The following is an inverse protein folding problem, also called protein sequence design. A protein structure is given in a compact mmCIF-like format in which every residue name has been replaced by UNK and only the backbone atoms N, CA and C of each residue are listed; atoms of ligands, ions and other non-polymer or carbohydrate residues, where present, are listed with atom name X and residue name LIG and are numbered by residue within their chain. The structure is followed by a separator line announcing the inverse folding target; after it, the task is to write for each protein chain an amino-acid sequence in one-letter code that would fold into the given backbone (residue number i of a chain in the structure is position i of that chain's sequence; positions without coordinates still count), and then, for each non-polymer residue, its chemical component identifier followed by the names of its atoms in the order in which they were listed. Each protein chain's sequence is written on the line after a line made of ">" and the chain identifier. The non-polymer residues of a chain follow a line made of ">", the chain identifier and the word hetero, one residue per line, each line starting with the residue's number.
data_IF_323887308172
#
_entry.id   IF_323887308172
#
_cell.length_a   1.000
_cell.length_b   1.000
_cell.length_c   1.000
_cell.angle_alpha   90.00
_cell.angle_beta   90.00
_cell.angle_gamma   90.00
#
_symmetry.space_group_name_H-M   'P 1'
#
loop_
_entity.id
_entity.type
_entity.pdbx_description
1 polymer ?
#
# COMPACT_ATOMS: atom_id res chain seq x y z
N UNK A 1 -11.11 -3.97 -41.89
CA UNK A 1 -9.94 -3.79 -42.13
C UNK A 1 -10.08 -2.29 -40.78
N UNK A 2 -10.28 -3.52 -39.21
CA UNK A 2 -10.04 -2.69 -38.00
C UNK A 2 -9.45 -2.69 -37.34
N UNK A 3 -9.66 -1.23 -36.49
CA UNK A 3 -8.61 -0.71 -36.06
C UNK A 3 -8.10 -1.60 -34.07
N UNK A 4 -7.48 -1.88 -33.87
CA UNK A 4 -6.60 -2.45 -32.69
C UNK A 4 -5.91 -1.02 -32.22
N UNK A 5 -7.11 0.06 -31.34
CA UNK A 5 -6.39 1.22 -30.09
C UNK A 5 -5.61 0.51 -29.10
N UNK A 6 -4.55 0.67 -29.01
CA UNK A 6 -3.28 -0.05 -28.13
C UNK A 6 -3.75 0.00 -26.68
N UNK A 7 -3.97 -1.18 -26.25
CA UNK A 7 -4.34 -1.38 -24.54
C UNK A 7 -3.07 -0.86 -23.61
N UNK A 8 -3.12 -0.05 -22.99
CA UNK A 8 -2.03 -0.03 -22.01
C UNK A 8 -1.94 -0.87 -21.01
N UNK A 9 -0.80 -1.24 -20.38
CA UNK A 9 -0.77 -1.93 -19.60
C UNK A 9 -0.68 -1.18 -17.95
N UNK A 10 -2.15 -1.55 -17.45
CA UNK A 10 -2.36 -1.66 -16.05
C UNK A 10 -1.62 -3.08 -15.13
N UNK A 11 -0.62 -1.98 -14.56
CA UNK A 11 -0.03 -3.14 -13.06
C UNK A 11 -0.19 -1.96 -11.86
N UNK A 12 -1.66 -2.10 -11.33
CA UNK A 12 -1.64 -1.88 -9.98
C UNK A 12 -2.99 -3.16 -9.91
N UNK A 13 -2.75 -4.05 -9.36
CA UNK A 13 -3.07 -5.05 -8.45
C UNK A 13 -2.17 -5.58 -7.62
N UNK A 14 -2.47 -4.95 -6.43
CA UNK A 14 -1.67 -5.41 -4.85
C UNK A 14 -2.52 -4.40 -3.96
N UNK A 15 -3.72 -4.78 -3.87
CA UNK A 15 -5.03 -4.57 -2.47
C UNK A 15 -6.06 -5.25 -3.42
N UNK A 16 -6.12 -6.09 -3.49
CA UNK A 16 -8.05 -7.01 -3.47
C UNK A 16 -7.79 -8.17 -3.14
N UNK A 17 -7.69 -8.41 -2.21
CA UNK A 17 -7.98 -9.60 -1.39
C UNK A 17 -8.34 -10.07 0.21
N UNK A 18 -9.08 -8.79 0.27
CA UNK A 18 -10.56 -8.89 1.99
C UNK A 18 -11.30 -8.15 0.98
N UNK A 19 -12.38 -9.93 1.72
CA UNK A 19 -13.87 -9.57 1.57
C UNK A 19 -14.53 -7.98 0.77
N UNK A 20 -15.34 -8.88 0.05
CA UNK A 20 -16.58 -7.74 -0.72
C UNK A 20 -17.66 -7.03 0.34
N UNK A 21 -16.51 -6.06 0.52
CA UNK A 21 -17.29 -4.49 1.21
C UNK A 21 -17.15 -3.37 -0.01
N UNK A 22 -18.15 -2.87 -0.67
CA UNK A 22 -17.87 -1.38 -1.76
C UNK A 22 -16.70 -1.01 -1.54
N UNK A 23 -15.70 -1.16 -2.30
CA UNK A 23 -14.32 -0.16 -2.31
C UNK A 23 -15.10 1.04 -2.63
N UNK A 24 -15.24 2.14 -1.76
CA UNK A 24 -15.25 3.10 -2.65
C UNK A 24 -14.39 3.48 -3.62
N UNK A 25 -14.26 3.92 -4.70
CA UNK A 25 -13.58 4.83 -5.83
C UNK A 25 -12.84 5.72 -4.91
N UNK A 26 -11.19 5.48 -4.85
CA UNK A 26 -10.90 6.58 -4.49
C UNK A 26 -10.76 7.76 -4.89
N UNK A 27 -10.75 9.10 -4.70
CA UNK A 27 -10.58 9.97 -5.62
C UNK A 27 -9.22 10.58 -6.44
N UNK A 28 -9.04 9.89 -7.03
CA UNK A 28 -7.61 10.41 -8.13
C UNK A 28 -7.49 11.95 -8.33
N UNK A 29 -6.33 12.71 -8.07
CA UNK A 29 -5.97 14.02 -7.59
C UNK A 29 -5.09 14.26 -9.12
N UNK A 30 -5.28 15.24 -9.53
CA UNK A 30 -4.06 15.80 -10.95
C UNK A 30 -3.21 16.45 -10.14
N UNK A 31 -1.48 15.80 -10.06
CA UNK A 31 -0.51 16.20 -9.67
C UNK A 31 -0.30 17.39 -10.52
N UNK A 32 0.80 18.36 -10.37
CA UNK A 32 1.53 19.61 -11.34
C UNK A 32 2.56 18.81 -12.10
N UNK A 33 3.83 19.74 -12.38
CA UNK A 33 4.76 19.08 -12.89
C UNK A 33 5.57 18.81 -12.07
N UNK A 34 6.47 17.82 -11.69
CA UNK A 34 7.67 17.66 -10.96
C UNK A 34 8.94 18.31 -11.38
N UNK A 35 9.10 19.44 -10.79
CA UNK A 35 10.79 19.59 -11.07
C UNK A 35 12.18 19.80 -10.00
N UNK A 36 13.03 19.21 -10.74
CA UNK A 36 14.26 19.30 -9.35
C UNK A 36 14.50 20.45 -8.93
N UNK A 37 14.83 20.50 -7.49
CA UNK A 37 15.44 21.85 -6.85
C UNK A 37 17.05 21.90 -7.12
N UNK A 38 17.61 20.94 -7.56
CA UNK A 38 19.03 21.38 -8.49
C UNK A 38 18.90 20.30 -8.97
N UNK A 39 19.58 20.92 -10.71
CA UNK A 39 19.53 20.07 -12.17
C UNK A 39 20.44 19.29 -11.74
N UNK A 40 22.32 19.58 -11.19
CA UNK A 40 23.09 18.92 -11.17
C UNK A 40 22.64 17.64 -9.90
N UNK A 41 22.09 17.58 -9.05
CA UNK A 41 21.82 16.28 -8.19
C UNK A 41 20.38 15.92 -8.07
N UNK A 42 19.26 15.98 -9.37
CA UNK A 42 18.08 15.57 -9.26
C UNK A 42 17.53 15.48 -10.70
N UNK A 43 17.14 15.05 -11.61
CA UNK A 43 16.87 14.67 -12.65
C UNK A 43 14.90 14.35 -13.06
N UNK A 44 14.03 15.04 -13.81
CA UNK A 44 12.52 14.45 -14.17
C UNK A 44 12.41 14.08 -15.34
N UNK A 45 11.99 12.86 -15.55
CA UNK A 45 11.52 12.47 -16.73
C UNK A 45 10.05 12.18 -16.77
N UNK A 46 9.33 12.96 -16.94
CA UNK A 46 7.77 12.87 -16.62
C UNK A 46 7.67 12.52 -15.34
N UNK A 47 7.19 11.32 -14.70
CA UNK A 47 6.92 11.53 -13.29
C UNK A 47 8.08 10.53 -12.85
N UNK A 48 8.90 10.24 -13.51
CA UNK A 48 10.08 9.32 -12.87
C UNK A 48 11.47 10.51 -11.86
N UNK A 49 11.31 10.61 -10.88
CA UNK A 49 12.27 11.55 -10.63
C UNK A 49 13.49 10.45 -9.86
N UNK A 50 14.74 10.92 -10.27
CA UNK A 50 16.09 10.18 -9.86
C UNK A 50 16.71 11.15 -9.34
N UNK A 51 17.31 10.79 -8.26
CA UNK A 51 18.63 11.37 -7.52
C UNK A 51 19.54 11.02 -7.09
N UNK A 52 20.98 11.77 -8.06
CA UNK A 52 22.35 11.45 -7.85
C UNK A 52 23.10 11.64 -6.56
N UNK A 53 22.25 12.22 -5.91
CA UNK A 53 22.89 12.83 -4.20
C UNK A 53 22.01 12.77 -3.12
N UNK A 54 22.51 12.00 -1.73
CA UNK A 54 21.46 12.60 -0.84
C UNK A 54 21.47 13.71 -0.69
N UNK A 55 19.81 14.00 0.08
CA UNK A 55 19.60 14.94 0.20
C UNK A 55 18.96 16.05 -0.92
N UNK A 56 18.99 15.17 -2.23
CA UNK A 56 18.50 15.91 -3.33
C UNK A 56 16.92 15.92 -3.42
N UNK A 57 16.44 16.50 -4.20
CA UNK A 57 14.93 16.37 -4.50
C UNK A 57 14.34 16.98 -5.48
N UNK A 58 13.10 16.84 -5.43
CA UNK A 58 12.17 17.26 -6.46
C UNK A 58 10.91 17.72 -5.65
N UNK A 59 10.25 19.38 -6.21
CA UNK A 59 9.33 19.47 -5.82
C UNK A 59 8.03 19.54 -6.68
N UNK A 60 6.94 19.59 -6.41
CA UNK A 60 5.36 19.44 -7.34
C UNK A 60 4.83 20.40 -6.78
N UNK A 61 4.71 21.45 -7.37
CA UNK A 61 4.26 22.83 -7.25
C UNK A 61 2.78 22.96 -7.55
N UNK A 62 1.76 22.86 -6.70
CA UNK A 62 0.37 22.35 -6.97
C UNK A 62 -0.47 24.40 -6.61
N UNK A 63 -0.22 25.16 -6.40
CA UNK A 63 -0.60 26.81 -6.61
C UNK A 63 -0.71 26.74 -7.86
N UNK A 64 -1.58 27.27 -8.09
CA UNK A 64 -1.85 27.97 -9.46
C UNK A 64 -2.56 29.58 -9.70
N UNK A 65 -1.67 30.05 -9.76
CA UNK A 65 -1.51 31.66 -9.27
C UNK A 65 -1.70 32.48 -7.88
N UNK A 66 -3.06 32.43 -7.71
CA UNK A 66 -3.46 33.30 -6.46
C UNK A 66 -3.88 31.87 -5.57
N UNK A 67 -4.84 30.92 -6.34
CA UNK A 67 -4.90 29.51 -5.58
C UNK A 67 -4.37 28.56 -5.02
N UNK A 68 -4.50 28.21 -4.26
CA UNK A 68 -4.39 26.85 -3.70
C UNK A 68 -4.86 25.68 -3.89
N UNK A 69 -4.04 24.52 -3.60
CA UNK A 69 -5.14 23.04 -4.09
C UNK A 69 -5.68 22.94 -2.85
N UNK A 70 -7.19 22.67 -3.16
CA UNK A 70 -8.20 21.82 -1.89
C UNK A 70 -8.13 20.92 -1.65
N UNK A 71 -7.71 20.02 -0.80
CA UNK A 71 -7.62 18.72 -0.29
C UNK A 71 -8.54 18.58 0.56
N UNK A 72 -9.64 18.86 1.11
CA UNK A 72 -10.03 19.02 2.44
C UNK A 72 -10.93 17.74 2.60
N UNK A 73 -11.27 17.21 1.42
CA UNK A 73 -11.96 15.87 1.03
C UNK A 73 -11.11 14.64 1.67
N UNK A 74 -9.77 14.44 1.97
CA UNK A 74 -9.17 13.11 2.36
C UNK A 74 -8.42 13.39 3.52
N UNK A 75 -8.12 12.58 4.47
CA UNK A 75 -7.20 13.11 5.29
C UNK A 75 -5.67 12.89 5.28
N UNK A 76 -5.16 11.99 4.25
CA UNK A 76 -4.14 11.71 3.88
C UNK A 76 -4.12 12.17 2.08
N UNK A 77 -2.61 12.47 1.79
CA UNK A 77 -2.20 12.02 0.28
C UNK A 77 -1.63 10.41 0.71
N UNK A 78 -1.91 9.96 -0.48
CA UNK A 78 -1.44 8.62 -0.79
C UNK A 78 -1.36 8.77 -2.59
N UNK A 79 0.86 8.50 -2.44
CA UNK A 79 0.90 8.73 -3.75
C UNK A 79 0.96 6.75 -4.16
N UNK A 80 0.34 6.97 -5.17
CA UNK A 80 1.14 5.34 -5.69
C UNK A 80 2.23 5.23 -6.16
N UNK A 81 3.43 4.26 -6.20
CA UNK A 81 4.51 4.43 -6.98
C UNK A 81 5.24 3.41 -7.21
N UNK A 82 5.87 3.41 -8.19
CA UNK A 82 6.65 2.12 -9.17
C UNK A 82 8.21 2.54 -8.87
N UNK A 83 9.41 1.45 -9.31
CA UNK A 83 10.25 1.40 -9.25
C UNK A 83 11.31 2.18 -8.22
N UNK A 84 10.54 2.15 -6.61
CA UNK A 84 11.31 2.70 -5.65
C UNK A 84 12.40 2.03 -5.39
N UNK A 85 13.47 2.84 -5.82
CA UNK A 85 14.78 2.21 -5.11
C UNK A 85 15.11 3.34 -4.40
N UNK A 86 16.06 2.97 -3.39
CA UNK A 86 16.67 4.11 -2.34
C UNK A 86 15.52 4.25 -1.03
N UNK A 87 15.42 5.55 -0.31
CA UNK A 87 14.94 6.37 0.60
C UNK A 87 14.77 7.45 0.85
N UNK A 88 13.31 7.68 0.36
CA UNK A 88 12.92 9.18 0.82
C UNK A 88 12.25 9.72 1.97
N UNK A 89 12.59 10.94 2.08
CA UNK A 89 11.55 11.71 2.81
C UNK A 89 10.73 12.79 1.41
N UNK A 90 9.00 12.47 2.14
CA UNK A 90 7.95 12.88 1.71
C UNK A 90 7.29 14.20 2.29
N UNK A 91 7.08 15.05 2.27
CA UNK A 91 6.33 16.37 2.65
C UNK A 91 4.90 17.07 1.80
N UNK A 92 4.12 17.47 2.38
CA UNK A 92 2.90 18.64 1.59
C UNK A 92 3.15 19.78 2.37
N UNK A 93 3.53 21.14 2.09
CA UNK A 93 3.69 22.16 2.16
C UNK A 93 2.31 23.29 1.95
N UNK A 94 2.13 24.42 2.63
CA UNK A 94 1.17 24.72 2.85
C UNK A 94 0.93 26.22 3.34
N UNK A 95 -0.12 27.27 2.70
CA UNK A 95 -0.14 28.10 2.69
C UNK A 95 -0.64 28.63 4.23
N UNK A 96 -0.94 29.53 4.86
CA UNK A 96 -1.20 29.95 6.35
C UNK A 96 -2.65 30.83 6.14
N UNK A 97 -3.22 31.48 4.77
CA UNK A 97 -4.08 32.07 4.41
C UNK A 97 -3.48 33.72 4.50
N UNK A 98 -2.27 34.22 4.98
CA UNK A 98 -2.09 35.42 5.23
C UNK A 98 -0.76 35.66 4.31
N UNK A 99 0.17 34.84 4.12
CA UNK A 99 1.58 34.83 3.55
C UNK A 99 1.47 34.98 1.93
N UNK A 100 1.58 35.96 1.15
CA UNK A 100 1.96 36.02 -0.19
C UNK A 100 3.17 36.81 -0.94
N UNK A 101 3.46 35.94 -1.58
CA UNK A 101 4.70 37.12 -2.58
C UNK A 101 4.51 38.12 -3.02
N UNK A 102 4.74 39.45 -3.71
CA UNK A 102 5.05 40.23 -3.78
C UNK A 102 3.67 40.33 -5.46
N UNK A 103 3.66 39.19 -6.19
CA UNK A 103 2.61 39.07 -6.81
C UNK A 103 1.42 38.52 -6.43
N UNK A 104 1.00 38.10 -5.31
CA UNK A 104 -0.11 37.82 -4.69
C UNK A 104 -0.42 36.15 -4.44
N UNK A 105 0.83 35.62 -5.01
CA UNK A 105 0.94 34.05 -4.79
C UNK A 105 1.38 33.82 -4.07
N UNK A 106 0.13 32.74 -3.05
CA UNK A 106 0.62 31.88 -2.08
C UNK A 106 2.21 31.35 -1.64
N UNK A 107 2.55 31.90 -0.59
CA UNK A 107 3.91 30.97 -0.25
C UNK A 107 3.58 29.89 0.66
N UNK A 108 4.93 28.84 0.35
CA UNK A 108 5.05 28.00 1.29
C UNK A 108 4.91 28.30 3.05
N UNK A 109 4.37 27.80 4.09
CA UNK A 109 4.77 28.14 5.45
C UNK A 109 5.62 26.59 6.16
N UNK A 110 6.56 26.60 6.50
CA UNK A 110 7.04 25.56 6.40
C UNK A 110 6.79 24.72 7.92
N UNK A 111 6.49 25.71 9.22
CA UNK A 111 5.68 25.36 10.63
C UNK A 111 4.31 24.36 10.08
N UNK A 112 3.54 24.33 9.35
CA UNK A 112 2.45 23.68 8.90
C UNK A 112 3.03 22.58 7.99
N UNK A 113 4.29 22.13 7.62
CA UNK A 113 4.22 20.82 6.90
C UNK A 113 4.13 19.79 7.31
N UNK A 114 3.83 18.51 6.60
CA UNK A 114 3.33 17.38 6.87
C UNK A 114 4.44 16.32 6.37
N UNK A 115 4.56 15.53 7.03
CA UNK A 115 5.75 14.43 6.35
C UNK A 115 5.22 12.98 6.54
N UNK A 116 5.83 12.25 5.27
CA UNK A 116 5.56 10.86 5.56
C UNK A 116 6.88 10.52 5.10
N UNK A 117 7.14 9.14 4.60
CA UNK A 117 8.70 8.36 4.29
C UNK A 117 8.19 7.28 3.09
N UNK A 118 9.23 7.00 2.14
CA UNK A 118 9.33 6.22 0.74
C UNK A 118 10.26 5.13 1.59
N UNK A 119 10.06 4.01 1.65
CA UNK A 119 11.63 3.10 1.46
C UNK A 119 12.08 2.57 0.06
N UNK A 120 12.85 2.01 0.24
CA UNK A 120 13.22 1.04 -0.82
C UNK A 120 12.50 0.04 -1.32
N UNK A 121 11.50 -0.10 -2.34
CA UNK A 121 10.94 -1.45 -2.78
C UNK A 121 9.04 -0.85 -2.47
N UNK A 122 9.01 0.07 -1.41
CA UNK A 122 7.70 -0.17 -1.10
C UNK A 122 7.28 0.84 -2.34
N UNK A 123 5.95 0.56 -2.61
CA UNK A 123 4.70 0.72 -3.19
C UNK A 123 3.84 2.17 -3.26
N UNK A 124 3.67 2.03 -2.26
CA UNK A 124 3.10 3.23 -1.75
C UNK A 124 3.49 4.53 -0.78
N UNK A 125 3.45 5.93 -0.86
CA UNK A 125 3.55 6.47 0.06
C UNK A 125 2.12 7.28 0.47
N UNK A 126 2.23 7.17 2.11
CA UNK A 126 1.05 8.46 2.98
C UNK A 126 1.86 9.07 3.09
N UNK A 127 1.11 10.62 3.41
CA UNK A 127 1.31 11.40 3.87
C UNK A 127 -0.24 12.32 4.47
N UNK A 128 0.06 12.75 6.04
CA UNK A 128 -1.51 12.79 6.51
C UNK A 128 -1.65 14.26 6.54
N UNK A 129 -2.80 14.57 5.96
CA UNK A 129 -3.21 16.18 6.02
C UNK A 129 -3.38 17.19 7.19
N UNK A 130 -2.56 18.12 6.56
CA UNK A 130 -2.87 19.09 7.92
C UNK A 130 -4.65 19.34 7.97
N UNK A 131 -5.27 18.68 9.14
CA UNK A 131 -7.01 19.18 9.04
C UNK A 131 -7.14 20.67 9.43
N UNK A 132 -5.99 21.58 9.60
CA UNK A 132 -6.48 22.74 9.54
C UNK A 132 -6.22 23.65 8.18
N UNK A 133 -5.54 22.99 7.62
CA UNK A 133 -4.85 23.48 5.98
C UNK A 133 -4.64 22.90 5.24
N UNK A 134 -5.56 21.90 4.97
CA UNK A 134 -5.65 20.67 4.09
C UNK A 134 -6.33 21.36 2.26
N UNK A 135 -7.21 22.37 2.44
CA UNK A 135 -7.35 23.38 1.80
C UNK A 135 -6.68 24.22 1.43
N UNK A 136 -5.14 24.09 1.58
CA UNK A 136 -4.62 25.39 1.33
C UNK A 136 -3.05 24.65 0.74
N UNK A 137 -3.23 23.52 0.14
CA UNK A 137 -1.87 22.75 -0.49
C UNK A 137 -1.08 23.73 -1.32
N UNK A 138 -0.06 23.54 -0.93
CA UNK A 138 1.35 24.80 -2.30
C UNK A 138 1.79 24.18 -2.97
N UNK A 139 3.02 23.10 -2.12
CA UNK A 139 3.83 22.02 -2.80
C UNK A 139 3.51 20.94 -2.18
N UNK A 140 4.02 19.78 -2.86
CA UNK A 140 4.59 18.53 -2.19
C UNK A 140 5.81 18.22 -2.88
N UNK A 141 6.44 17.42 -1.96
CA UNK A 141 8.19 16.88 -2.58
C UNK A 141 8.40 15.57 -2.08
N UNK A 142 9.44 15.28 -2.75
CA UNK A 142 10.03 13.95 -2.56
C UNK A 142 11.68 14.26 -2.26
N UNK A 143 12.40 13.83 -1.27
CA UNK A 143 14.12 13.79 -0.76
C UNK A 143 14.25 12.64 -0.91
N UNK A 144 15.66 12.41 -1.38
CA UNK A 144 16.33 10.98 -1.43
C UNK A 144 17.15 11.56 0.37
N UNK A 145 17.17 10.05 0.99
CA UNK A 145 17.79 10.37 2.01
C UNK A 145 19.39 9.52 1.70
N UNK A 146 19.43 8.62 0.58
CA UNK A 146 20.59 7.95 0.09
C UNK A 146 21.11 8.52 -1.10
N UNK A 147 22.71 8.58 -1.27
CA UNK A 147 23.05 8.54 -2.61
C UNK A 147 22.46 7.45 -3.47
N UNK A 148 22.28 7.96 -5.20
CA UNK A 148 21.54 6.98 -6.36
C UNK A 148 19.88 6.65 -5.90
N UNK A 149 18.80 7.08 -5.83
CA UNK A 149 17.67 6.93 -5.67
C UNK A 149 16.59 7.35 -6.80
N UNK A 150 15.79 6.17 -7.02
CA UNK A 150 14.92 6.56 -8.00
C UNK A 150 13.55 6.31 -7.77
N UNK A 151 12.21 6.94 -8.04
CA UNK A 151 10.88 7.27 -7.82
C UNK A 151 10.38 7.01 -8.50
N UNK A 152 9.19 6.88 -9.70
CA UNK A 152 8.03 7.04 -10.53
C UNK A 152 7.09 7.18 -9.36
N UNK A 153 6.55 8.32 -9.04
CA UNK A 153 5.07 9.03 -8.60
C UNK A 153 3.80 8.58 -9.96
N UNK A 154 3.38 7.30 -10.34
CA UNK A 154 2.50 7.20 -11.33
C UNK A 154 0.56 7.24 -11.02
N UNK A 155 0.21 7.60 -9.56
CA UNK A 155 -0.79 8.16 -9.02
C UNK A 155 -1.07 8.61 -7.76
N UNK A 156 -2.25 9.89 -7.48
CA UNK A 156 -2.24 10.28 -6.30
C UNK A 156 -3.88 10.58 -6.09
N UNK A 157 -3.94 9.85 -4.71
CA UNK A 157 -5.31 9.85 -3.98
C UNK A 157 -5.42 10.83 -2.73
N UNK A 158 -6.87 11.51 -2.92
CA UNK A 158 -7.25 11.58 -1.27
C UNK A 158 -8.01 10.47 -0.74
N UNK A 159 -7.69 10.02 0.37
CA UNK A 159 -7.56 9.20 1.08
C UNK A 159 -8.14 9.66 2.62
N UNK A 160 -9.26 8.26 2.93
CA UNK A 160 -9.47 8.70 4.53
C UNK A 160 -8.83 8.04 5.40
N UNK A 161 -9.09 8.10 6.57
CA UNK A 161 -8.51 7.65 7.97
C UNK A 161 -8.53 5.92 7.98
N UNK A 162 -9.93 5.48 7.68
CA UNK A 162 -10.10 3.82 7.42
C UNK A 162 -9.33 3.66 6.17
N UNK A 163 -9.21 4.10 5.46
CA UNK A 163 -8.47 3.50 3.92
C UNK A 163 -6.86 3.58 4.66
N UNK A 164 -6.42 3.86 5.22
CA UNK A 164 -5.27 4.67 5.70
C UNK A 164 -4.86 3.37 6.69
N UNK A 165 -5.99 3.14 7.60
CA UNK A 165 -5.74 1.96 8.52
C UNK A 165 -6.10 1.01 7.85
N UNK A 166 -6.64 0.24 7.52
CA UNK A 166 -6.89 -0.61 6.19
C UNK A 166 -5.35 -0.96 5.66
N UNK A 167 -4.60 -0.12 4.98
CA UNK A 167 -3.63 -0.23 4.32
C UNK A 167 -2.71 -0.63 5.45
N UNK A 168 -2.50 -0.08 6.73
CA UNK A 168 -1.44 -0.53 7.88
C UNK A 168 -1.60 -1.47 8.39
N UNK A 169 -3.07 -1.99 8.11
CA UNK A 169 -3.17 -3.83 8.13
C UNK A 169 -2.88 -4.20 7.58
N UNK A 170 -3.25 -4.36 6.07
CA UNK A 170 -2.43 -5.12 5.17
C UNK A 170 -1.09 -5.07 5.25
N UNK A 171 -0.51 -4.04 5.45
CA UNK A 171 0.92 -4.40 5.38
C UNK A 171 2.09 -4.63 6.02
N UNK A 172 1.07 -4.56 7.67
CA UNK A 172 1.23 -5.38 8.30
C UNK A 172 1.09 -6.84 8.45
N UNK A 173 0.65 -7.84 7.46
CA UNK A 173 0.96 -9.00 7.60
C UNK A 173 2.02 -9.51 6.80
N UNK A 174 3.09 -8.38 6.01
CA UNK A 174 4.24 -8.56 5.86
C UNK A 174 4.09 -9.81 4.53
N UNK A 175 4.24 -9.48 3.52
CA UNK A 175 4.34 -10.36 2.56
C UNK A 175 5.78 -11.00 2.44
N UNK A 176 5.71 -11.96 1.83
CA UNK A 176 6.87 -12.87 1.97
C UNK A 176 7.05 -13.41 0.60
N UNK A 177 8.18 -13.30 -0.06
CA UNK A 177 8.16 -14.12 -1.77
C UNK A 177 8.47 -15.35 -1.21
N UNK A 178 8.19 -16.36 -1.87
CA UNK A 178 8.53 -17.42 -1.53
C UNK A 178 9.45 -18.06 -3.09
N UNK A 179 9.36 -17.71 -4.03
CA UNK A 179 10.21 -17.80 -5.23
C UNK A 179 9.51 -16.58 -6.38
N UNK A 180 10.37 -16.18 -7.21
CA UNK A 180 10.27 -15.20 -8.20
C UNK A 180 11.46 -15.68 -9.50
N UNK A 181 10.72 -15.71 -10.63
CA UNK A 181 10.88 -15.78 -11.52
C UNK A 181 10.57 -15.91 -13.21
N UNK A 182 10.66 -16.19 -14.31
CA UNK A 182 9.92 -16.34 -15.48
C UNK A 182 10.08 -17.83 -15.48
N UNK A 183 9.34 -18.60 -15.41
CA UNK A 183 9.18 -20.35 -15.81
C UNK A 183 7.80 -20.10 -16.59
N UNK A 184 8.09 -21.10 -18.35
CA UNK A 184 6.73 -20.99 -18.82
C UNK A 184 6.80 -22.34 -18.94
N UNK A 185 5.16 -22.80 -18.88
CA UNK A 185 5.31 -24.62 -18.41
C UNK A 185 5.11 -24.36 -20.14
N UNK A 186 4.29 -24.69 -21.02
CA UNK A 186 4.56 -24.40 -22.08
C UNK A 186 3.34 -25.32 -22.23
N UNK A 187 2.74 -26.03 -23.31
CA UNK A 187 1.58 -26.52 -23.87
C UNK A 187 1.19 -28.27 -23.83
N UNK A 188 2.37 -29.00 -23.08
CA UNK A 188 2.63 -30.39 -22.91
C UNK A 188 2.17 -31.47 -21.37
N UNK A 189 2.23 -30.36 -20.69
CA UNK A 189 2.27 -30.28 -19.27
C UNK A 189 3.25 -31.57 -19.17
N UNK A 190 4.42 -30.76 -19.27
CA UNK A 190 6.25 -31.79 -18.93
C UNK A 190 6.44 -31.44 -17.85
N UNK A 191 6.47 -31.86 -17.24
CA UNK A 191 7.13 -32.03 -15.79
C UNK A 191 8.38 -31.50 -15.01
N UNK A 192 9.51 -31.68 -15.74
CA UNK A 192 10.43 -30.74 -15.94
C UNK A 192 10.71 -29.44 -15.84
N UNK A 193 9.21 -28.68 -16.49
CA UNK A 193 8.94 -27.58 -17.07
C UNK A 193 8.35 -26.63 -15.21
N UNK A 194 8.44 -27.62 -14.16
CA UNK A 194 7.32 -27.39 -13.53
C UNK A 194 8.47 -26.95 -12.48
N UNK A 195 7.72 -25.87 -11.63
CA UNK A 195 8.87 -24.80 -10.67
C UNK A 195 8.93 -25.70 -9.17
N UNK A 196 9.94 -26.02 -8.56
CA UNK A 196 10.14 -26.63 -7.67
C UNK A 196 10.34 -25.72 -5.86
N UNK A 197 9.80 -25.49 -5.60
CA UNK A 197 10.12 -24.18 -4.05
C UNK A 197 10.51 -25.11 -3.44
N UNK A 198 11.37 -24.95 -2.29
CA UNK A 198 12.25 -25.86 -1.61
C UNK A 198 11.48 -25.25 -0.15
N UNK A 199 11.43 -26.52 0.62
CA UNK A 199 10.31 -26.04 1.88
C UNK A 199 11.29 -24.97 3.04
N UNK A 200 12.35 -24.62 2.93
CA UNK A 200 13.11 -23.24 3.75
C UNK A 200 11.81 -22.55 3.37
N UNK A 201 11.80 -22.35 2.06
CA UNK A 201 10.64 -21.15 1.95
C UNK A 201 9.90 -20.72 2.52
N UNK A 202 9.10 -21.55 3.29
CA UNK A 202 7.88 -21.78 3.78
C UNK A 202 7.90 -21.64 5.63
N UNK A 203 8.98 -21.88 6.32
CA UNK A 203 9.45 -22.19 7.18
C UNK A 203 8.74 -20.75 8.81
N UNK A 204 7.88 -20.08 8.22
CA UNK A 204 7.89 -18.63 8.55
C UNK A 204 6.59 -18.45 7.89
N UNK A 205 5.74 -19.80 7.26
CA UNK A 205 4.43 -19.93 7.42
C UNK A 205 3.33 -20.42 8.52
N UNK A 206 2.62 -19.57 8.86
CA UNK A 206 1.57 -19.40 9.88
C UNK A 206 0.11 -20.35 9.56
N UNK A 207 -0.12 -20.32 10.17
CA UNK A 207 -2.07 -20.98 9.92
C UNK A 207 -2.38 -20.07 9.36
N UNK A 208 -3.65 -20.45 8.64
CA UNK A 208 -4.30 -19.26 7.75
C UNK A 208 -3.49 -18.60 7.08
N UNK A 209 -2.21 -18.26 6.07
CA UNK A 209 -1.29 -18.26 5.52
C UNK A 209 -2.43 -18.07 4.20
N UNK A 210 -1.81 -16.38 3.50
CA UNK A 210 -2.93 -16.66 2.47
C UNK A 210 -1.40 -16.28 1.18
N UNK A 211 -1.58 -17.05 -0.09
CA UNK A 211 -1.09 -17.36 -1.06
C UNK A 211 -1.13 -16.74 -2.44
N UNK A 212 -0.52 -16.57 -2.63
CA UNK A 212 -0.42 -15.78 -4.06
C UNK A 212 0.72 -15.88 -5.02
N UNK A 213 0.04 -16.86 -6.38
CA UNK A 213 0.78 -17.33 -7.60
C UNK A 213 0.45 -15.97 -8.67
N UNK A 214 1.42 -15.86 -9.05
CA UNK A 214 1.02 -14.72 -10.52
C UNK A 214 1.80 -15.34 -11.30
N UNK A 215 1.30 -15.13 -12.84
CA UNK A 215 1.65 -15.76 -14.36
C UNK A 215 1.08 -14.58 -15.21
N UNK A 216 1.40 -15.06 -16.49
CA UNK A 216 1.11 -14.35 -17.37
C UNK A 216 0.25 -15.65 -18.38
N UNK A 217 -0.55 -15.47 -18.86
CA UNK A 217 -1.54 -16.68 -19.82
C UNK A 217 -1.00 -16.07 -20.60
N UNK A 218 -0.04 -17.28 -21.58
CA UNK A 218 0.39 -17.51 -22.95
C UNK A 218 -0.65 -17.46 -24.18
N UNK A 219 -0.53 -17.25 -25.53
CA UNK A 219 -1.73 -17.11 -26.66
C UNK A 219 -1.32 -18.18 -27.26
N UNK A 220 -0.34 -19.60 -26.84
CA UNK A 220 -0.50 -20.79 -27.20
C UNK A 220 -1.36 -21.42 -27.43
N UNK A 221 -2.60 -21.85 -26.71
CA UNK A 221 -4.07 -22.88 -26.60
C UNK A 221 -4.91 -21.79 -25.93
N UNK A 222 -5.77 -21.91 -26.68
CA UNK A 222 -7.34 -21.33 -26.13
C UNK A 222 -7.45 -21.36 -24.67
N UNK A 223 -6.51 -22.08 -23.57
CA UNK A 223 -6.76 -22.14 -22.06
C UNK A 223 -5.73 -22.18 -21.34
N UNK A 224 -5.24 -21.50 -20.27
CA UNK A 224 -4.41 -21.40 -19.19
C UNK A 224 -4.50 -22.15 -18.04
N UNK A 225 -3.86 -23.14 -17.63
CA UNK A 225 -4.18 -23.75 -16.12
C UNK A 225 -2.82 -23.84 -15.40
N UNK A 226 -3.15 -23.44 -14.17
CA UNK A 226 -1.57 -24.27 -12.79
C UNK A 226 -2.32 -25.02 -11.76
N UNK A 227 -1.19 -25.80 -11.38
CA UNK A 227 -1.57 -27.08 -10.29
C UNK A 227 -0.79 -26.45 -9.35
N UNK A 228 -0.94 -26.30 -8.21
CA UNK A 228 -0.30 -26.06 -6.54
C UNK A 228 -0.11 -27.83 -6.05
N UNK A 229 0.82 -28.19 -6.12
CA UNK A 229 1.26 -28.93 -5.52
C UNK A 229 2.45 -29.65 -4.18
N UNK A 230 1.75 -30.06 -2.90
CA UNK A 230 2.64 -30.44 -2.00
C UNK A 230 4.46 -31.17 -3.02
N UNK A 231 5.12 -31.01 -2.33
CA UNK A 231 6.82 -31.26 -2.69
C UNK A 231 6.55 -32.95 -3.54
N UNK A 232 5.60 -33.80 -3.53
CA UNK A 232 5.71 -35.45 -3.60
C UNK A 232 4.24 -34.92 -5.07
N UNK A 233 3.99 -33.95 -5.16
CA UNK A 233 3.43 -33.51 -6.53
C UNK A 233 1.67 -33.96 -6.50
N UNK A 234 1.45 -33.92 -4.80
CA UNK A 234 -0.07 -33.93 -4.60
C UNK A 234 -0.68 -32.99 -4.42
N UNK A 235 -1.90 -32.67 -4.98
CA UNK A 235 -2.58 -31.36 -5.25
C UNK A 235 -2.76 -30.72 -3.97
N UNK A 236 -2.91 -29.90 -3.48
CA UNK A 236 -2.71 -29.32 -1.98
C UNK A 236 -4.40 -29.09 -2.16
N UNK A 237 -5.15 -29.48 -1.28
CA UNK A 237 -6.41 -29.49 -0.85
C UNK A 237 -7.16 -28.29 -0.73
N UNK A 238 -6.35 -26.94 -0.64
CA UNK A 238 -6.79 -25.72 -0.58
C UNK A 238 -6.54 -25.33 -1.86
N UNK A 239 -6.61 -25.69 -2.67
CA UNK A 239 -6.51 -25.11 -4.13
C UNK A 239 -7.94 -25.56 -4.43
N UNK A 240 -9.15 -24.11 -3.96
CA UNK A 240 -10.50 -24.68 -3.79
C UNK A 240 -11.10 -25.02 -5.57
N UNK A 241 -10.01 -23.89 -6.34
CA UNK A 241 -10.93 -24.44 -8.18
C UNK A 241 -10.53 -25.45 -8.96
N UNK A 242 -9.58 -26.08 -7.70
CA UNK A 242 -8.99 -26.99 -8.80
C UNK A 242 -9.68 -28.11 -9.26
N UNK A 243 -10.35 -28.64 -10.29
CA UNK A 243 -10.46 -29.92 -11.13
C UNK A 243 -10.52 -31.38 -10.28
N UNK A 244 -11.25 -31.61 -9.72
CA UNK A 244 -10.69 -32.70 -9.22
C UNK A 244 -10.44 -34.36 -9.48
N UNK A 245 -10.14 -34.38 -10.83
CA UNK A 245 -9.39 -35.05 -11.78
C UNK A 245 -7.73 -34.96 -12.15
N UNK A 246 -8.13 -33.67 -12.44
CA UNK A 246 -6.43 -32.68 -12.87
C UNK A 246 -5.40 -32.26 -11.34
N UNK A 247 -6.93 -31.58 -10.97
CA UNK A 247 -5.51 -31.06 -9.73
C UNK A 247 -5.22 -29.49 -9.99
N UNK A 248 -5.74 -29.35 -11.21
CA UNK A 248 -5.50 -27.92 -11.85
C UNK A 248 -6.43 -26.78 -12.01
N UNK A 249 -5.93 -25.30 -12.03
CA UNK A 249 -7.13 -24.48 -11.35
C UNK A 249 -7.09 -23.85 -12.96
N UNK A 250 -8.32 -23.49 -13.73
CA UNK A 250 -8.25 -22.50 -15.16
C UNK A 250 -8.09 -21.18 -14.67
N UNK A 251 -7.15 -20.33 -15.43
CA UNK A 251 -6.29 -19.40 -15.26
C UNK A 251 -6.51 -18.10 -16.06
N UNK A 252 -7.46 -18.79 -17.04
CA UNK A 252 -7.61 -17.92 -18.58
C UNK A 252 -8.23 -16.16 -18.35
N UNK A 253 -7.75 -15.12 -18.61
CA UNK A 253 -8.26 -13.78 -18.87
C UNK A 253 -7.74 -13.30 -17.20
N UNK A 254 -6.67 -14.11 -16.20
CA UNK A 254 -6.01 -13.63 -15.09
C UNK A 254 -4.87 -13.41 -15.03
N UNK A 255 -4.15 -12.57 -14.41
CA UNK A 255 -2.78 -12.56 -13.58
C UNK A 255 -2.22 -13.45 -12.26
N UNK A 256 -3.10 -13.79 -11.33
CA UNK A 256 -2.73 -13.77 -10.55
C UNK A 256 -4.24 -14.80 -10.01
N UNK A 257 -4.09 -16.10 -9.24
CA UNK A 257 -4.89 -16.64 -8.07
C UNK A 257 -4.35 -16.95 -6.94
N UNK A 258 -5.04 -16.71 -6.08
CA UNK A 258 -5.12 -16.52 -4.88
C UNK A 258 -5.86 -17.60 -3.78
N UNK A 259 -5.02 -18.43 -2.96
CA UNK A 259 -6.16 -18.99 -1.47
C UNK A 259 -5.11 -18.79 -0.23
N UNK A 260 -5.96 -19.47 0.63
CA UNK A 260 -5.78 -19.52 1.94
C UNK A 260 -5.57 -20.74 1.95
N UNK A 261 -4.10 -21.20 2.68
CA UNK A 261 -3.77 -22.42 2.72
C UNK A 261 -4.59 -23.26 4.17
N UNK A 262 -4.85 -24.51 4.19
CA UNK A 262 -5.37 -24.72 5.93
C UNK A 262 -4.04 -25.74 6.27
N UNK A 263 -3.88 -26.13 7.61
CA UNK A 263 -2.74 -26.17 8.25
C UNK A 263 -2.07 -27.54 7.82
N UNK A 264 -3.32 -28.12 7.57
CA UNK A 264 -2.56 -29.85 6.88
C UNK A 264 -1.53 -29.17 5.55
N UNK A 265 -1.91 -28.60 4.31
CA UNK A 265 -1.39 -28.35 3.24
C UNK A 265 -0.06 -27.13 4.04
N UNK A 266 -0.06 -26.88 4.63
CA UNK A 266 1.00 -25.85 5.38
C UNK A 266 1.92 -27.00 5.78
N UNK A 267 1.95 -27.73 6.73
CA UNK A 267 2.60 -28.99 7.25
C UNK A 267 3.22 -29.62 6.22
N UNK A 268 2.56 -30.12 5.09
CA UNK A 268 3.08 -30.34 3.64
C UNK A 268 3.93 -29.83 3.05
N UNK A 269 3.73 -28.61 2.95
CA UNK A 269 5.30 -27.45 2.06
C UNK A 269 6.03 -27.15 2.81
N UNK A 270 5.87 -27.05 4.09
CA UNK A 270 6.73 -26.79 5.48
C UNK A 270 7.68 -28.27 5.80
N UNK A 271 7.31 -29.17 5.60
CA UNK A 271 8.47 -30.48 5.13
C UNK A 271 8.67 -30.91 3.64
N UNK A 272 8.18 -30.72 3.09
CA UNK A 272 8.23 -31.43 1.34
C UNK A 272 8.75 -30.08 0.32
N UNK A 273 8.30 -28.71 0.40
CA UNK A 273 8.15 -27.55 -0.50
C UNK A 273 6.76 -27.40 -1.31
N UNK A 274 6.73 -27.05 -2.26
CA UNK A 274 5.92 -26.81 -3.32
C UNK A 274 6.68 -26.97 -4.88
N UNK A 275 5.73 -27.78 -5.52
CA UNK A 275 5.59 -27.87 -6.91
C UNK A 275 4.17 -27.06 -7.24
N UNK A 276 4.73 -26.16 -8.56
CA UNK A 276 4.12 -25.60 -9.47
C UNK A 276 3.98 -26.16 -10.63
N UNK A 277 2.90 -26.55 -11.19
CA UNK A 277 2.84 -27.04 -12.38
C UNK A 277 2.10 -26.63 -13.52
N UNK A 278 2.23 -26.37 -14.81
CA UNK A 278 1.14 -25.20 -15.28
C UNK A 278 0.74 -25.83 -16.80
N UNK A 279 0.39 -25.32 -17.49
CA UNK A 279 -0.57 -25.49 -18.80
C UNK A 279 -0.63 -23.46 -19.65
N UNK A 280 0.35 -23.64 -20.82
CA UNK A 280 -0.44 -22.15 -21.46
C UNK A 280 -0.11 -20.81 -20.52
N UNK A 281 0.52 -21.10 -19.67
CA UNK A 281 1.12 -19.91 -18.86
C UNK A 281 2.49 -19.94 -18.32
N UNK A 282 3.30 -18.86 -18.22
CA UNK A 282 4.30 -18.33 -17.64
C UNK A 282 4.12 -18.18 -15.93
N UNK A 283 4.80 -18.70 -14.86
CA UNK A 283 4.69 -18.43 -13.65
C UNK A 283 5.77 -17.34 -13.56
N UNK A 284 5.46 -15.84 -12.67
CA UNK A 284 6.13 -14.95 -12.57
C UNK A 284 6.87 -15.13 -10.72
N UNK A 285 5.57 -15.27 -9.98
CA UNK A 285 5.96 -14.83 -8.51
C UNK A 285 5.05 -15.81 -8.00
N UNK A 286 5.79 -16.34 -6.34
CA UNK A 286 4.99 -17.02 -5.56
C UNK A 286 4.85 -15.56 -4.44
N UNK A 287 3.92 -15.55 -3.90
CA UNK A 287 4.26 -14.92 -2.12
C UNK A 287 3.10 -15.54 -1.32
N UNK A 288 3.76 -15.34 -0.25
CA UNK A 288 2.35 -15.53 1.01
C UNK A 288 2.60 -14.09 1.95
N UNK A 289 1.45 -13.95 2.35
CA UNK A 289 1.12 -13.36 3.76
C UNK A 289 0.35 -14.46 4.96
N UNK A 290 1.33 -14.09 6.16
CA UNK A 290 0.95 -14.48 7.06
C UNK A 290 -0.29 -13.66 7.85
N UNK A 291 -1.71 -14.51 9.12
CA UNK A 291 -2.40 -13.62 9.03
C UNK A 291 -1.47 -12.51 10.35
N UNK A 292 -1.97 -11.44 10.78
CA UNK A 292 -1.59 -10.66 11.56
C UNK A 292 -2.36 -11.67 12.85
N UNK A 293 -1.35 -11.81 13.56
CA UNK A 293 -1.89 -12.27 15.00
C UNK A 293 -2.70 -10.73 15.54
N UNK A 294 -4.22 -11.26 16.06
CA UNK A 294 -4.54 -10.01 16.97
C UNK A 294 -4.07 -9.70 17.96
N UNK A 295 -2.81 -9.90 17.92
CA UNK A 295 -1.72 -9.10 19.27
C UNK A 295 -2.71 -7.93 19.57
N UNK A 296 -3.48 -8.04 20.70
CA UNK A 296 -3.95 -6.93 21.62
C UNK A 296 -2.94 -5.76 21.25
N UNK A 297 -2.93 -4.85 20.25
CA UNK A 297 -1.58 -3.50 19.99
C UNK A 297 -1.83 -3.12 21.23
N UNK A 298 -1.66 -3.07 22.97
CA UNK A 298 -2.03 -2.69 23.94
C UNK A 298 -3.16 -1.79 23.92
N UNK A 299 -4.46 -1.34 24.56
CA UNK A 299 -5.15 -0.68 24.60
C UNK A 299 -4.28 1.02 24.80
N UNK A 300 -4.68 1.66 23.53
CA UNK A 300 -4.14 2.84 23.65
C UNK A 300 -5.47 3.22 24.65
N UNK A 301 -5.43 3.67 25.68
CA UNK A 301 -6.14 4.68 26.45
C UNK A 301 -5.54 5.87 25.40
N UNK A 302 -6.34 6.22 24.41
CA UNK A 302 -6.46 7.43 24.39
C UNK A 302 -6.14 8.68 24.60
N UNK A 303 -5.22 8.98 24.58
CA UNK A 303 -5.12 10.21 25.76
C UNK A 303 -6.38 10.65 25.74
N UNK A 304 -6.71 11.00 27.10
CA UNK A 304 -8.29 11.35 27.27
C UNK A 304 -8.35 12.80 27.06
N UNK A 305 -9.34 13.33 25.60
CA UNK A 305 -9.50 14.03 25.00
C UNK A 305 -9.80 15.30 25.99
N UNK A 306 -9.32 15.44 26.97
CA UNK A 306 -10.33 15.82 28.30
C UNK A 306 -9.04 16.00 29.35
N UNK A 307 -7.99 16.46 29.33
CA UNK A 307 -7.16 16.42 30.51
C UNK A 307 -7.17 17.61 31.43
N UNK A 308 -8.07 17.57 32.40
CA UNK A 308 -7.91 19.00 33.33
C UNK A 308 -9.43 19.22 32.92
N UNK A 309 -10.43 18.52 31.77
CA UNK A 309 -11.61 19.31 32.44
C UNK A 309 -12.89 18.40 33.52
N UNK A 310 -13.40 19.19 33.72
CA UNK A 310 -14.42 19.11 34.87
C UNK A 310 -15.69 18.45 34.17
N UNK A 311 -16.26 17.74 35.06
CA UNK A 311 -18.08 16.75 34.72
C UNK A 311 -18.47 17.00 35.85
N UNK A 312 -20.13 17.20 35.94
CA UNK A 312 -21.17 16.72 36.94
C UNK A 312 -20.94 15.33 36.89
N UNK A 313 -21.48 14.75 37.83
CA UNK A 313 -22.03 13.58 38.08
C UNK A 313 -23.20 12.69 36.71
N UNK A 314 -23.77 14.24 35.92
CA UNK A 314 -24.60 13.56 34.66
C UNK A 314 -23.44 13.49 33.54
N UNK A 315 -22.41 13.88 33.42
CA UNK A 315 -21.39 13.56 32.64
C UNK A 315 -21.59 14.63 31.50
N UNK A 316 -22.10 16.33 31.92
CA UNK A 316 -21.97 17.56 31.62
C UNK A 316 -20.88 17.91 32.33
N UNK A 317 -20.07 18.99 30.88
CA UNK A 317 -19.04 19.70 31.52
C UNK A 317 -19.50 20.70 32.46
N UNK A 318 -18.74 21.17 33.39
CA UNK A 318 -18.99 22.21 34.34
C UNK A 318 -17.66 22.97 34.58
N UNK A 319 -17.69 24.17 34.67
CA UNK A 319 -16.57 25.82 35.37
C UNK A 319 -16.30 25.65 36.08
N UNK A 320 -15.42 26.06 36.56
CA UNK A 320 -14.61 26.73 38.34
C UNK A 320 -15.44 27.15 39.19
N UNK A 321 -16.93 27.73 38.76
CA UNK A 321 -17.90 28.11 39.70
C UNK A 321 -19.03 27.17 40.24
N UNK A 322 -18.64 25.86 39.61
CA UNK A 322 -19.77 24.94 39.84
C UNK A 322 -19.25 24.73 41.30
N UNK A 323 -20.41 24.53 42.53
CA UNK A 323 -19.88 23.71 43.46
C UNK A 323 -20.95 22.24 43.34
N UNK A 324 -19.69 21.06 44.13
CA UNK A 324 -20.67 20.14 44.29
C UNK A 324 -19.62 18.97 43.78
N UNK A 325 -20.19 17.76 43.88
CA UNK A 325 -18.99 16.81 43.30
C UNK A 325 -19.17 16.70 41.59
N UNK A 326 -17.60 16.57 41.38
CA UNK A 326 -17.17 16.88 40.32
C UNK A 326 -16.53 15.46 39.63
N UNK A 327 -16.15 15.00 38.51
CA UNK A 327 -15.02 14.08 37.81
C UNK A 327 -14.28 15.07 37.16
N UNK A 328 -12.94 14.72 37.65
CA UNK A 328 -11.85 15.30 36.66
C UNK A 328 -10.45 14.49 36.69
N UNK A 329 -10.04 13.62 35.69
CA UNK A 329 -9.47 13.04 35.23
C UNK A 329 -10.01 11.44 35.55
N UNK A 330 -11.22 10.93 35.90
CA UNK A 330 -11.68 9.79 35.99
C UNK A 330 -11.78 9.68 37.75
N UNK A 331 -11.17 10.89 38.38
CA UNK A 331 -11.44 11.01 39.60
C UNK A 331 -12.61 11.49 40.40
N UNK A 332 -13.59 11.14 41.44
CA UNK A 332 -14.26 12.25 42.14
C UNK A 332 -14.11 13.32 42.95
N UNK A 333 -14.05 14.48 42.85
CA UNK A 333 -13.68 15.73 43.92
C UNK A 333 -14.96 16.50 43.98
N UNK A 334 -14.65 16.96 45.54
CA UNK A 334 -15.76 18.07 46.02
C UNK A 334 -14.72 19.62 45.43
N UNK A 335 -15.67 20.60 44.78
CA UNK A 335 -15.75 21.51 44.14
C UNK A 335 -16.26 22.11 45.08
N UNK A 336 -15.30 23.24 46.22
CA UNK A 336 -15.88 23.56 47.12
C UNK A 336 -16.65 25.07 46.41
#
# INVERSE_FOLDING_TARGET
>A
MDAYKKISTLFVALLAAASMSAQTEKTEITLGTWSPWDAATATVNGNTLTMSAAWAGTGNWLANGTECADWSDGDYLELDVSNCTGNFNAAIQYNDRKTFDDKGNPTVVKELTTTGTLSDGDKVCYIKLNENYSDKVVNIWLQSTTATASVTVDKAYLVSEEEYQAYLAEKSKGEQVAWEGSSNFGTSWDGSLAVQISAGKFASTKSGATFTFYYDCNSDADYSQIGICDGSWNTLSSAKDADPQWGTINVGGTTSYTTTLSDDDIKTIQSGGMVIKGYNATLTKVTFTNPTTDGINSVQTTKKVNEGATFNLAGQRVGKTFRGMVIRNGKKYIQK
#
